data_IF_973878720713
#
_entry.id   IF_973878720713
#
_cell.length_a   1.000
_cell.length_b   1.000
_cell.length_c   1.000
_cell.angle_alpha   90.00
_cell.angle_beta   90.00
_cell.angle_gamma   90.00
#
_symmetry.space_group_name_H-M   'P 1'
#
loop_
_entity.id
_entity.type
_entity.pdbx_description
1 polymer ?
#
# COMPACT_ATOMS: atom_id res chain seq x y z
N UNK A 1 0.67 6.83 2.42
CA UNK A 1 1.81 6.25 2.84
C UNK A 1 1.32 5.16 4.78
N UNK A 2 2.00 4.31 4.47
CA UNK A 2 1.75 3.15 5.72
C UNK A 2 3.43 3.05 6.37
N UNK A 3 4.03 3.36 7.49
CA UNK A 3 4.52 3.01 8.38
C UNK A 3 4.54 1.83 9.02
N UNK A 4 5.43 0.89 9.76
CA UNK A 4 5.41 -0.31 10.79
C UNK A 4 4.89 0.83 12.13
N UNK A 5 4.56 -0.16 13.02
CA UNK A 5 4.84 0.45 14.01
C UNK A 5 5.92 0.69 14.96
N UNK A 6 6.48 -0.33 14.83
CA UNK A 6 7.79 -0.39 15.53
C UNK A 6 9.08 0.61 14.91
N UNK A 7 8.57 0.60 13.94
CA UNK A 7 9.35 2.20 13.16
C UNK A 7 8.86 3.66 13.69
N UNK A 8 7.89 3.59 14.39
CA UNK A 8 7.28 4.93 14.83
C UNK A 8 7.57 5.07 16.16
N UNK A 9 7.68 3.31 17.13
CA UNK A 9 8.01 3.88 17.80
C UNK A 9 9.61 4.36 18.03
N UNK A 10 10.21 4.10 17.55
CA UNK A 10 11.89 4.21 16.94
C UNK A 10 12.11 5.06 15.84
N UNK A 11 11.69 5.29 16.18
CA UNK A 11 12.08 6.42 14.16
C UNK A 11 13.85 6.58 14.02
N UNK A 12 14.33 6.79 15.04
CA UNK A 12 15.53 7.07 14.77
C UNK A 12 16.67 5.79 14.67
N UNK A 13 16.24 4.36 14.74
CA UNK A 13 17.06 3.48 14.97
C UNK A 13 16.77 2.59 13.27
N UNK A 14 15.88 3.35 12.63
CA UNK A 14 15.68 2.63 11.37
C UNK A 14 15.24 3.83 10.10
N UNK A 15 16.56 3.12 8.58
CA UNK A 15 16.51 3.86 7.69
C UNK A 15 15.11 3.27 6.82
N UNK A 16 15.18 4.48 5.43
CA UNK A 16 13.78 3.55 4.88
C UNK A 16 15.00 3.05 3.42
N UNK A 17 14.63 2.08 2.86
CA UNK A 17 15.43 1.60 1.88
C UNK A 17 15.00 1.36 1.01
N UNK A 18 13.62 1.16 0.91
CA UNK A 18 12.25 1.12 -0.46
C UNK A 18 11.25 1.65 0.19
N UNK A 19 10.22 1.00 -0.96
CA UNK A 19 8.82 1.18 -0.99
C UNK A 19 7.83 0.03 -2.29
N UNK A 20 6.82 -0.48 -1.17
CA UNK A 20 6.06 -1.23 -2.12
C UNK A 20 4.86 -0.54 -2.33
N UNK A 21 4.01 -1.19 -3.19
CA UNK A 21 2.79 -0.12 -3.91
C UNK A 21 1.73 -1.17 -4.11
N UNK A 22 0.63 -1.05 -3.57
CA UNK A 22 -0.57 -1.42 -3.91
C UNK A 22 -1.42 -0.52 -4.90
N UNK A 23 -1.76 -0.95 -6.03
CA UNK A 23 -2.51 0.02 -6.57
C UNK A 23 -4.35 -0.56 -7.01
N UNK A 24 -5.01 0.35 -7.20
CA UNK A 24 -6.09 -0.10 -7.43
C UNK A 24 -6.49 0.78 -8.18
N UNK A 25 -6.99 0.37 -9.33
CA UNK A 25 -7.97 1.01 -10.65
C UNK A 25 -9.13 1.75 -10.23
N UNK A 26 -9.27 2.62 -10.21
CA UNK A 26 -10.21 3.15 -10.01
C UNK A 26 -11.51 4.27 -10.74
N UNK A 27 -12.56 4.91 -10.44
CA UNK A 27 -13.34 5.78 -11.40
C UNK A 27 -14.13 6.93 -10.33
N UNK A 28 -13.77 8.02 -10.92
CA UNK A 28 -15.02 9.16 -10.66
C UNK A 28 -15.24 9.99 -11.54
N UNK A 29 -17.04 10.15 -11.77
CA UNK A 29 -17.11 10.70 -12.66
C UNK A 29 -16.73 10.48 -13.75
N UNK A 30 -16.35 9.37 -14.38
CA UNK A 30 -15.71 8.88 -15.51
C UNK A 30 -14.13 9.26 -15.96
N UNK A 31 -13.79 9.45 -15.08
CA UNK A 31 -12.36 9.73 -14.97
C UNK A 31 -12.01 8.43 -14.44
N UNK A 32 -10.77 7.59 -14.83
CA UNK A 32 -10.26 6.57 -14.57
C UNK A 32 -8.97 7.07 -14.03
N UNK A 33 -8.58 6.72 -13.03
CA UNK A 33 -7.00 6.70 -12.00
C UNK A 33 -6.88 6.16 -11.01
N UNK A 34 -5.40 5.77 -11.40
CA UNK A 34 -4.80 4.78 -10.45
C UNK A 34 -4.96 5.43 -8.69
N UNK A 35 -5.31 4.45 -7.86
CA UNK A 35 -5.41 4.93 -6.08
C UNK A 35 -4.06 4.19 -5.25
N UNK A 36 -2.79 4.43 -5.69
CA UNK A 36 -1.55 4.06 -5.11
C UNK A 36 -1.86 3.95 -3.37
N UNK A 37 -1.76 3.30 -3.07
CA UNK A 37 -1.33 2.87 -1.24
C UNK A 37 0.24 2.31 -1.33
N UNK A 38 1.25 2.90 -0.82
CA UNK A 38 2.46 3.25 -0.81
C UNK A 38 2.74 2.52 0.96
N UNK A 39 3.52 1.53 0.93
CA UNK A 39 4.13 1.29 1.89
C UNK A 39 5.59 1.38 2.12
N UNK A 40 5.96 1.94 3.21
CA UNK A 40 7.86 1.94 3.09
C UNK A 40 8.05 1.13 3.91
N UNK A 41 9.34 0.42 2.82
CA UNK A 41 10.53 -0.58 3.70
C UNK A 41 11.59 0.08 4.49
N UNK A 42 12.13 -0.45 5.58
CA UNK A 42 12.76 -0.03 7.01
C UNK A 42 13.87 -1.51 7.11
N UNK A 43 15.10 -0.89 7.04
CA UNK A 43 15.90 -1.99 8.07
C UNK A 43 16.16 -1.28 9.01
N UNK A 44 17.34 -1.63 10.14
CA UNK A 44 17.51 -1.43 11.41
C UNK A 44 18.97 -0.43 11.12
N UNK A 45 19.32 0.45 11.68
CA UNK A 45 20.34 1.34 11.22
C UNK A 45 22.09 0.65 12.00
N UNK A 46 21.87 0.17 12.70
CA UNK A 46 23.16 -0.56 13.82
C UNK A 46 23.10 -2.14 13.48
N UNK A 47 21.87 -2.42 13.66
CA UNK A 47 21.93 -4.06 14.16
C UNK A 47 21.18 -4.75 12.53
N UNK A 48 22.33 -5.51 11.84
CA UNK A 48 22.00 -5.51 10.21
C UNK A 48 21.14 -7.33 10.61
N UNK A 49 21.36 -7.86 11.24
CA UNK A 49 21.10 -9.14 11.79
C UNK A 49 19.48 -9.16 11.40
N UNK A 50 18.57 -7.98 11.82
CA UNK A 50 17.29 -7.78 11.90
C UNK A 50 16.67 -7.88 10.31
N UNK A 51 15.21 -8.55 10.20
CA UNK A 51 14.70 -8.54 8.82
C UNK A 51 14.33 -7.55 8.64
N UNK A 52 14.18 -7.00 7.33
CA UNK A 52 13.57 -5.67 6.93
C UNK A 52 11.80 -5.48 7.21
N UNK A 53 11.74 -4.63 8.03
CA UNK A 53 10.36 -4.32 7.81
C UNK A 53 9.63 -3.27 7.11
N UNK A 54 8.12 -3.61 6.72
CA UNK A 54 7.30 -3.39 6.09
C UNK A 54 6.32 -3.79 6.61
N UNK A 55 4.90 -2.47 6.61
CA UNK A 55 3.64 -3.05 6.67
C UNK A 55 3.41 -3.99 6.03
N UNK A 56 2.24 -4.51 7.00
CA UNK A 56 1.72 -5.75 5.96
C UNK A 56 0.74 -5.26 4.49
N UNK A 57 0.74 -6.24 3.73
CA UNK A 57 0.27 -5.29 2.56
C UNK A 57 -1.51 -5.10 2.81
N UNK A 58 -2.05 -3.57 2.23
CA UNK A 58 -3.17 -3.42 2.57
C UNK A 58 -4.45 -4.85 1.55
N UNK A 59 -5.63 -5.05 2.39
CA UNK A 59 -6.53 -5.61 2.00
C UNK A 59 -6.70 -5.17 0.57
N UNK A 60 -7.01 -5.89 -0.46
CA UNK A 60 -7.96 -5.23 -1.77
C UNK A 60 -9.17 -4.82 -1.17
N UNK A 61 -9.96 -3.25 -1.67
CA UNK A 61 -11.05 -3.45 -1.80
C UNK A 61 -12.16 -4.67 -1.29
N UNK A 62 -11.82 -5.08 -2.62
CA UNK A 62 -12.64 -6.59 -2.97
C UNK A 62 -11.86 -7.89 -3.23
N UNK A 63 -11.93 -8.68 -2.43
CA UNK A 63 -11.16 -9.95 -2.45
C UNK A 63 -11.32 -10.08 -3.80
N UNK A 64 -9.50 -10.93 -3.91
CA UNK A 64 -9.15 -11.33 -5.39
C UNK A 64 -8.92 -10.43 -6.83
N UNK A 65 -9.39 -8.99 -6.37
CA UNK A 65 -9.79 -7.70 -7.64
C UNK A 65 -8.55 -7.02 -7.43
N UNK A 66 -8.12 -5.99 -8.14
CA UNK A 66 -7.52 -4.83 -8.37
C UNK A 66 -8.06 -3.72 -9.03
N UNK A 67 -9.62 -3.61 -8.49
CA UNK A 67 -10.65 -2.51 -8.30
C UNK A 67 -11.64 -2.47 -7.29
N UNK A 68 -12.46 -1.36 -7.07
CA UNK A 68 -13.07 -0.90 -5.46
C UNK A 68 -14.46 -0.84 -6.77
N UNK A 69 -15.37 -0.91 -4.99
CA UNK A 69 -16.65 -1.07 -5.76
C UNK A 69 -17.03 -0.15 -6.41
N UNK A 70 -16.75 0.76 -7.20
CA UNK A 70 -17.33 2.06 -7.85
C UNK A 70 -16.57 1.47 -9.46
N UNK A 71 -15.56 1.27 -9.69
CA UNK A 71 -15.08 0.76 -11.17
C UNK A 71 -16.19 -0.76 -11.30
N UNK A 72 -16.50 -1.59 -10.17
CA UNK A 72 -16.86 -2.54 -10.36
C UNK A 72 -18.01 -2.26 -10.50
N UNK A 73 -18.90 -1.60 -9.74
CA UNK A 73 -20.41 -1.18 -10.46
C UNK A 73 -20.32 -1.11 -11.21
N UNK A 74 -19.60 0.09 -12.39
CA UNK A 74 -19.65 0.70 -13.74
C UNK A 74 -19.45 -0.47 -14.51
N UNK A 75 -18.74 -1.18 -14.60
CA UNK A 75 -17.82 -2.40 -15.18
C UNK A 75 -19.54 -3.40 -15.20
N UNK A 76 -20.31 -3.59 -14.29
CA UNK A 76 -21.70 -4.72 -14.18
C UNK A 76 -22.70 -3.63 -14.48
N UNK A 77 -23.29 -1.95 -14.58
CA UNK A 77 -24.03 -1.75 -15.24
C UNK A 77 -23.96 -0.91 -16.58
N UNK A 78 -22.50 -0.74 -16.92
CA UNK A 78 -22.69 0.39 -18.17
C UNK A 78 -22.33 -1.50 -19.44
N UNK A 79 -22.70 -2.57 -19.07
CA UNK A 79 -22.48 -4.02 -20.22
C UNK A 79 -23.57 -3.49 -21.29
#
# INVERSE_FOLDING_TARGET
MIVPGEVLASPQDWEKIGEKHHDELDVIRAEIFWRRKVREKYRHRVDRSLPPLIAPAPRPSIPGTLVPPALAAQIIADN
#
